data_IF_836968748252
#
_entry.id   IF_836968748252
#
_cell.length_a   1.000
_cell.length_b   1.000
_cell.length_c   1.000
_cell.angle_alpha   90.00
_cell.angle_beta   90.00
_cell.angle_gamma   90.00
#
_symmetry.space_group_name_H-M   'P 1'
#
loop_
_entity.id
_entity.type
_entity.pdbx_description
1 polymer ?
#
# COMPACT_ATOMS: atom_id res chain seq x y z
N UNK A 1 -1.57 4.75 24.97
CA UNK A 1 -3.14 4.11 25.21
C UNK A 1 -3.06 3.14 24.13
N UNK A 2 -3.56 1.87 24.49
CA UNK A 2 -3.59 0.94 24.07
C UNK A 2 -4.11 1.61 22.48
N UNK A 3 -3.97 0.20 22.08
CA UNK A 3 -4.35 0.69 19.82
C UNK A 3 -5.64 -0.26 20.26
N UNK A 4 -6.54 -0.10 19.57
CA UNK A 4 -7.56 -0.85 19.76
C UNK A 4 -7.50 -1.71 19.11
N UNK A 5 -7.60 -2.95 18.96
CA UNK A 5 -7.21 -4.51 18.37
C UNK A 5 -8.01 -4.29 16.92
N UNK A 6 -7.49 -4.37 15.63
CA UNK A 6 -8.10 -4.60 14.39
C UNK A 6 -9.10 -4.66 14.16
N UNK A 7 -10.23 -4.64 13.72
CA UNK A 7 -11.08 -5.50 13.36
C UNK A 7 -10.98 -6.50 12.44
N UNK A 8 -11.14 -7.39 12.85
CA UNK A 8 -11.04 -8.45 11.85
C UNK A 8 -12.19 -9.23 11.02
N UNK A 9 -12.15 -9.45 9.60
CA UNK A 9 -12.95 -9.96 8.88
C UNK A 9 -13.02 -11.30 8.19
N UNK A 10 -13.82 -12.38 8.55
CA UNK A 10 -13.32 -13.29 7.60
C UNK A 10 -13.73 -13.48 6.56
N UNK A 11 -12.42 -13.70 5.41
CA UNK A 11 -12.81 -13.88 4.07
C UNK A 11 -12.14 -15.28 3.79
N UNK A 12 -13.37 -16.11 2.82
CA UNK A 12 -12.91 -17.33 2.07
C UNK A 12 -12.83 -17.41 1.04
N UNK A 13 -12.16 -18.21 0.22
CA UNK A 13 -11.51 -18.77 -1.06
C UNK A 13 -11.37 -20.07 -1.28
N UNK A 14 -11.58 -20.87 -2.54
CA UNK A 14 -11.54 -21.89 -3.06
C UNK A 14 -10.27 -21.80 -3.90
N UNK A 15 -10.22 -23.08 -3.62
CA UNK A 15 -8.28 -23.65 -3.63
C UNK A 15 -8.57 -24.69 -4.28
N UNK A 16 -7.35 -25.10 -5.28
CA UNK A 16 -6.99 -26.72 -5.88
C UNK A 16 -6.69 -27.32 -4.74
N UNK A 17 -7.22 -29.00 -4.67
CA UNK A 17 -7.15 -29.55 -3.87
C UNK A 17 -5.52 -30.21 -3.24
N UNK A 18 -4.27 -30.24 -4.43
CA UNK A 18 -2.77 -30.08 -4.40
C UNK A 18 -2.29 -28.73 -3.27
N UNK A 19 -2.95 -27.57 -3.80
CA UNK A 19 -2.84 -26.60 -2.73
C UNK A 19 -3.41 -26.37 -1.48
N UNK A 20 -4.43 -26.98 -1.52
CA UNK A 20 -5.45 -27.47 -0.30
C UNK A 20 -4.25 -28.68 1.02
N UNK A 21 -3.81 -29.61 0.26
CA UNK A 21 -2.80 -30.24 0.98
C UNK A 21 -1.64 -29.88 1.45
N UNK A 22 -0.69 -28.91 0.28
CA UNK A 22 0.46 -27.87 1.08
C UNK A 22 0.03 -27.56 2.17
N UNK A 23 -1.00 -26.40 1.58
CA UNK A 23 -1.18 -25.62 3.05
C UNK A 23 -1.45 -26.11 4.46
N UNK A 24 -2.43 -27.35 4.57
CA UNK A 24 -2.34 -28.47 5.29
C UNK A 24 -1.45 -28.95 6.06
N UNK A 25 0.09 -28.79 5.37
CA UNK A 25 1.02 -29.33 6.29
C UNK A 25 1.94 -28.62 6.73
N UNK A 26 1.32 -27.17 6.86
CA UNK A 26 2.03 -25.64 7.30
C UNK A 26 1.46 -26.25 9.40
N UNK A 27 2.48 -25.42 9.73
CA UNK A 27 2.33 -25.22 10.99
C UNK A 27 1.04 -24.12 12.04
N UNK A 28 1.39 -23.21 11.19
CA UNK A 28 0.25 -22.15 11.29
C UNK A 28 -0.08 -21.33 9.55
N UNK A 29 -1.04 -22.39 9.04
CA UNK A 29 -1.49 -21.77 8.15
C UNK A 29 -1.96 -20.74 7.58
N UNK A 30 -2.55 -20.19 8.77
CA UNK A 30 -3.51 -18.92 8.50
C UNK A 30 -2.36 -17.75 8.91
N UNK A 31 -1.12 -17.88 9.36
CA UNK A 31 -0.22 -16.93 9.85
C UNK A 31 0.37 -16.79 8.08
N UNK A 32 0.62 -18.02 7.64
CA UNK A 32 1.72 -17.88 6.22
C UNK A 32 0.32 -17.39 5.39
N UNK A 33 -1.09 -17.44 4.87
CA UNK A 33 -1.72 -16.95 3.90
C UNK A 33 -1.70 -15.60 4.51
N UNK A 34 -1.88 -15.18 5.11
CA UNK A 34 -1.58 -13.45 5.94
C UNK A 34 -0.69 -12.78 5.23
N UNK A 35 0.63 -13.44 5.46
CA UNK A 35 2.06 -12.88 5.26
C UNK A 35 1.81 -12.94 3.67
N UNK A 36 1.63 -13.94 3.01
CA UNK A 36 1.41 -14.09 1.48
C UNK A 36 1.07 -12.96 0.60
N UNK A 37 -0.28 -12.92 1.73
CA UNK A 37 -1.64 -11.85 0.71
C UNK A 37 -0.76 -10.17 1.05
N UNK A 38 -0.06 -10.01 2.33
CA UNK A 38 0.11 -9.09 2.53
C UNK A 38 1.86 -8.70 1.75
N UNK A 39 2.52 -9.62 1.31
CA UNK A 39 3.45 -9.43 0.17
C UNK A 39 2.58 -9.10 -1.17
N UNK A 40 2.21 -9.81 -1.38
CA UNK A 40 1.39 -9.73 -2.99
C UNK A 40 0.94 -8.48 -2.95
N UNK A 41 0.20 -7.99 -1.92
CA UNK A 41 -0.12 -6.58 -1.55
C UNK A 41 0.74 -5.61 -1.60
N UNK A 42 1.65 -5.67 -1.78
CA UNK A 42 2.98 -4.78 -1.23
C UNK A 42 2.63 -4.05 -0.13
N UNK A 43 2.17 -4.48 0.56
CA UNK A 43 1.82 -4.22 2.43
C UNK A 43 3.43 -4.56 3.32
N UNK A 44 3.50 -5.69 3.30
CA UNK A 44 4.80 -5.74 3.62
C UNK A 44 6.08 -4.94 3.89
N UNK A 45 6.54 -4.39 5.22
CA UNK A 45 7.49 -3.50 5.16
C UNK A 45 8.89 -4.36 4.74
N UNK A 46 9.67 -3.56 3.97
CA UNK A 46 10.69 -4.36 3.17
C UNK A 46 12.13 -4.66 4.16
N UNK A 47 11.74 -3.78 5.39
CA UNK A 47 13.05 -3.45 6.56
C UNK A 47 13.21 -5.16 7.74
N UNK A 48 11.65 -5.22 8.01
CA UNK A 48 10.99 -6.19 8.82
C UNK A 48 10.66 -7.47 8.29
N UNK A 49 9.96 -7.23 6.87
CA UNK A 49 9.21 -8.37 6.31
C UNK A 49 8.17 -9.25 6.91
N UNK A 50 7.97 -7.67 7.36
CA UNK A 50 6.07 -7.99 8.43
C UNK A 50 5.94 -8.51 9.59
N UNK A 51 7.63 -8.23 10.05
CA UNK A 51 7.38 -8.94 11.51
C UNK A 51 7.36 -8.04 12.64
N UNK A 52 7.12 -6.23 12.26
CA UNK A 52 7.49 -5.53 13.22
C UNK A 52 8.06 -5.11 13.64
N UNK A 53 9.55 -5.81 13.81
CA UNK A 53 10.83 -5.61 14.47
C UNK A 53 12.26 -5.46 13.97
N UNK A 54 13.09 -4.85 13.42
CA UNK A 54 14.04 -4.98 13.27
C UNK A 54 15.27 -5.30 14.06
N UNK A 55 16.60 -6.08 13.52
CA UNK A 55 17.54 -6.00 14.44
C UNK A 55 18.03 -4.38 14.28
N UNK A 56 18.78 -4.18 16.04
CA UNK A 56 19.32 -2.95 16.34
C UNK A 56 20.56 -2.30 15.08
N UNK A 57 20.85 -3.45 14.68
CA UNK A 57 22.31 -2.40 13.79
C UNK A 57 21.49 -1.95 12.06
N UNK A 58 20.50 -3.13 12.10
CA UNK A 58 19.69 -3.05 11.04
C UNK A 58 18.83 -1.44 10.69
N UNK A 59 18.48 -0.94 12.02
CA UNK A 59 17.59 -0.30 12.67
C UNK A 59 18.46 1.05 12.73
N UNK A 60 19.75 1.12 13.47
CA UNK A 60 20.85 2.39 13.34
C UNK A 60 21.17 2.77 12.17
N UNK A 61 21.09 1.35 11.23
CA UNK A 61 21.70 1.87 9.72
C UNK A 61 20.60 2.39 8.92
N UNK A 62 19.53 2.12 9.03
CA UNK A 62 18.50 2.58 7.99
C UNK A 62 17.76 3.97 8.41
N UNK A 63 17.50 4.14 10.13
CA UNK A 63 16.87 5.00 10.58
C UNK A 63 17.19 6.36 10.35
N UNK A 64 18.89 6.85 9.43
CA UNK A 64 19.51 8.39 9.28
C UNK A 64 18.71 8.43 8.49
N UNK A 65 18.68 7.12 7.08
CA UNK A 65 18.38 7.19 5.77
C UNK A 65 16.71 7.64 5.72
N UNK A 66 16.13 7.17 6.47
CA UNK A 66 14.39 7.40 6.90
C UNK A 66 13.90 8.57 6.95
N UNK A 67 14.66 9.21 8.05
CA UNK A 67 14.84 10.63 8.33
C UNK A 67 14.71 11.29 7.67
N UNK A 68 15.67 11.78 6.45
CA UNK A 68 16.10 12.27 5.22
C UNK A 68 15.15 12.21 4.59
N UNK A 69 14.20 11.17 4.36
CA UNK A 69 13.04 10.96 3.34
C UNK A 69 11.53 11.95 3.56
N UNK A 70 12.08 12.74 4.29
CA UNK A 70 10.19 13.84 4.72
C UNK A 70 9.67 14.16 3.25
N UNK A 71 10.18 14.02 2.25
CA UNK A 71 9.50 14.82 1.15
C UNK A 71 9.53 13.91 -0.25
N UNK A 72 8.46 14.00 -1.16
CA UNK A 72 8.68 13.14 -2.20
C UNK A 72 8.42 14.02 -3.06
N UNK A 73 7.89 13.65 -4.60
CA UNK A 73 7.29 14.47 -5.92
C UNK A 73 6.10 13.78 -6.09
N UNK A 74 5.46 15.39 -6.23
CA UNK A 74 4.45 15.02 -7.38
C UNK A 74 4.58 14.12 -8.53
N UNK A 75 3.46 13.33 -9.05
CA UNK A 75 3.85 12.39 -10.10
C UNK A 75 3.07 12.72 -11.31
N UNK A 76 2.23 14.04 -10.73
CA UNK A 76 1.95 14.93 -12.39
C UNK A 76 2.93 15.60 -13.09
N UNK A 77 3.67 16.78 -12.28
CA UNK A 77 4.22 17.90 -11.94
C UNK A 77 5.53 17.95 -11.26
N UNK A 78 6.11 17.01 -10.82
CA UNK A 78 7.59 16.59 -9.93
C UNK A 78 7.45 18.02 -8.69
N UNK A 79 6.94 18.31 -8.54
CA UNK A 79 6.76 19.47 -7.72
C UNK A 79 7.13 18.76 -6.18
N UNK A 80 7.94 19.52 -4.93
CA UNK A 80 8.20 18.68 -3.90
C UNK A 80 6.89 18.35 -3.35
N UNK A 81 6.34 17.47 -2.70
CA UNK A 81 5.55 17.36 -1.90
C UNK A 81 5.70 16.53 -0.26
N UNK A 82 5.21 17.05 1.36
CA UNK A 82 5.85 16.03 2.29
C UNK A 82 4.59 14.70 1.55
N UNK A 83 5.52 13.87 2.74
CA UNK A 83 5.55 12.05 2.18
C UNK A 83 4.38 12.17 3.34
N UNK A 84 3.23 11.53 2.58
CA UNK A 84 2.14 11.48 3.85
C UNK A 84 2.57 9.97 4.08
N UNK A 85 2.78 9.40 5.65
CA UNK A 85 2.83 8.32 6.47
C UNK A 85 1.67 8.12 6.99
N UNK A 86 0.67 8.51 7.53
CA UNK A 86 -0.24 7.86 8.44
C UNK A 86 -1.10 8.59 7.78
N UNK A 87 -2.46 7.54 7.09
CA UNK A 87 -3.60 7.63 6.58
C UNK A 87 -5.01 8.17 8.05
N UNK A 88 -4.34 7.91 9.40
CA UNK A 88 -5.14 8.33 10.04
C UNK A 88 -5.03 9.87 10.34
N UNK A 89 -3.93 10.95 10.14
CA UNK A 89 -3.38 12.10 9.82
C UNK A 89 -4.12 13.13 8.74
N UNK A 90 -5.24 12.14 7.73
CA UNK A 90 -5.70 13.79 6.82
C UNK A 90 -6.57 13.93 7.03
N UNK A 91 -6.72 14.90 6.27
CA UNK A 91 -7.61 15.81 6.33
C UNK A 91 -8.92 15.44 5.50
N UNK A 92 -10.28 15.84 5.74
CA UNK A 92 -11.43 15.37 4.83
C UNK A 92 -10.94 15.50 2.89
N UNK A 93 -10.66 16.82 3.13
CA UNK A 93 -10.05 17.12 1.57
C UNK A 93 -9.04 16.42 1.02
N UNK A 94 -8.41 16.12 1.94
CA UNK A 94 -7.10 15.13 1.73
C UNK A 94 -7.09 13.98 1.17
N UNK A 95 -8.61 13.31 1.70
CA UNK A 95 -8.90 11.87 1.65
C UNK A 95 -9.21 11.06 0.64
N UNK A 96 -9.44 11.54 -0.59
CA UNK A 96 -9.74 11.15 -1.76
C UNK A 96 -8.30 11.09 -2.35
N UNK A 97 -7.42 12.63 -2.70
CA UNK A 97 -6.39 12.29 -3.20
C UNK A 97 -4.94 11.83 -2.67
N UNK A 98 -5.11 11.69 -1.32
CA UNK A 98 -4.03 10.68 -1.30
C UNK A 98 -4.51 9.42 -0.66
N UNK A 99 -5.36 9.34 -0.14
CA UNK A 99 -6.20 7.72 -0.36
C UNK A 99 -5.98 6.64 -1.46
N UNK A 100 -6.03 7.92 -2.35
CA UNK A 100 -5.70 6.52 -3.68
C UNK A 100 -4.11 6.58 -3.78
N UNK A 101 -3.29 7.16 -2.82
CA UNK A 101 -1.76 6.78 -3.06
C UNK A 101 -1.56 5.60 -1.94
N UNK A 102 -2.21 5.72 -0.83
CA UNK A 102 -2.16 4.84 0.33
C UNK A 102 -2.28 2.97 -0.30
N UNK A 103 -3.97 3.14 -1.41
CA UNK A 103 -3.82 2.33 -1.70
C UNK A 103 -3.15 1.57 -3.24
N UNK A 104 -2.05 2.53 -3.53
CA UNK A 104 -0.91 1.96 -4.11
C UNK A 104 -1.38 2.85 -5.85
N UNK A 105 -1.85 3.97 -5.61
CA UNK A 105 -2.01 5.04 -6.86
C UNK A 105 -1.17 5.90 -6.82
N UNK A 106 -1.25 7.07 -7.87
CA UNK A 106 -0.37 7.91 -7.44
C UNK A 106 -0.13 8.58 -6.57
N UNK A 107 0.34 9.98 -6.74
CA UNK A 107 0.46 10.92 -5.28
C UNK A 107 0.85 11.90 -6.15
N UNK A 108 -0.51 12.92 -5.82
CA UNK A 108 -0.23 14.30 -6.96
C UNK A 108 -0.68 15.23 -5.89
N UNK A 109 0.24 16.73 -6.14
CA UNK A 109 -0.38 17.89 -5.45
C UNK A 109 -2.06 18.17 -6.08
N UNK A 110 -2.77 19.20 -5.25
CA UNK A 110 -3.66 19.32 -5.55
C UNK A 110 -4.49 19.71 -7.41
N UNK A 111 -3.40 20.53 -7.65
CA UNK A 111 -3.60 20.98 -9.02
C UNK A 111 -3.17 19.73 -10.26
N UNK A 112 -2.77 18.91 -9.71
CA UNK A 112 -2.73 18.15 -10.60
C UNK A 112 -3.82 16.92 -10.80
N UNK A 113 -3.84 16.80 -9.16
CA UNK A 113 -5.00 16.01 -8.88
C UNK A 113 -6.61 15.96 -9.43
N UNK A 114 -6.84 17.49 -9.73
CA UNK A 114 -7.91 18.16 -10.07
C UNK A 114 -7.91 18.07 -11.67
N UNK A 115 -6.57 17.82 -12.90
CA UNK A 115 -6.54 18.03 -13.77
C UNK A 115 -6.62 16.45 -13.97
N UNK A 116 -6.79 15.63 -13.45
CA UNK A 116 -6.15 14.60 -13.93
C UNK A 116 -7.63 13.79 -13.77
N UNK A 117 -8.09 13.26 -14.53
CA UNK A 117 -9.77 12.20 -15.15
C UNK A 117 -9.36 11.25 -13.69
N UNK A 118 -10.41 11.17 -13.34
CA UNK A 118 -11.02 9.85 -12.71
C UNK A 118 -11.23 8.31 -13.66
N UNK A 119 -10.60 7.30 -13.37
CA UNK A 119 -11.02 6.05 -14.04
C UNK A 119 -12.52 6.15 -13.87
N UNK A 120 -13.40 5.32 -14.89
CA UNK A 120 -14.18 4.91 -14.45
C UNK A 120 -14.80 3.90 -14.16
N UNK A 121 -13.62 2.83 -13.98
CA UNK A 121 -13.69 1.46 -12.44
C UNK A 121 -13.18 1.40 -11.81
N UNK A 122 -12.39 2.22 -11.17
CA UNK A 122 -12.20 2.43 -9.64
C UNK A 122 -12.49 4.26 -8.98
N UNK A 123 -12.15 4.91 -10.09
CA UNK A 123 -12.62 6.00 -9.41
C UNK A 123 -11.43 6.97 -9.41
N UNK A 124 -10.12 6.57 -9.17
CA UNK A 124 -8.62 7.06 -8.87
C UNK A 124 -8.42 8.44 -10.54
N UNK A 125 -7.67 9.31 -9.82
CA UNK A 125 -7.57 10.16 -10.72
C UNK A 125 -6.35 9.95 -11.46
N UNK A 126 -6.23 9.66 -12.65
CA UNK A 126 -4.62 9.08 -13.42
C UNK A 126 -5.02 10.28 -14.82
N UNK A 127 -3.43 9.83 -14.80
CA UNK A 127 -3.00 11.60 -15.71
C UNK A 127 -3.38 9.79 -16.89
N UNK A 128 -3.81 11.11 -18.57
CA UNK A 128 -4.03 10.41 -19.75
C UNK A 128 -2.81 9.27 -19.95
N UNK A 129 -1.61 9.81 -20.01
CA UNK A 129 -0.53 9.26 -20.23
C UNK A 129 -0.23 7.88 -19.26
N UNK A 130 -0.91 7.60 -18.57
CA UNK A 130 -0.54 6.12 -17.00
C UNK A 130 -2.05 5.03 -17.57
N UNK A 131 -2.75 5.62 -18.16
CA UNK A 131 -3.87 5.13 -18.36
C UNK A 131 -3.72 3.20 -18.54
N UNK A 132 -2.89 3.32 -19.80
CA UNK A 132 -3.10 1.97 -19.73
C UNK A 132 -2.07 1.38 -18.79
N UNK A 133 -1.29 1.54 -18.31
CA UNK A 133 -0.21 0.95 -17.58
C UNK A 133 -1.08 0.77 -16.07
N UNK A 134 -1.94 1.96 -15.85
CA UNK A 134 -2.96 1.80 -14.82
C UNK A 134 -3.75 0.74 -14.90
N UNK A 135 -4.82 0.22 -16.14
CA UNK A 135 -5.45 -0.43 -16.29
C UNK A 135 -4.96 -1.97 -16.18
N UNK A 136 -3.17 -2.25 -17.13
CA UNK A 136 -3.08 -3.02 -16.61
C UNK A 136 -2.47 -3.78 -15.47
N UNK A 137 -2.24 -2.74 -14.18
CA UNK A 137 -2.13 -3.01 -12.94
C UNK A 137 -2.93 -3.08 -12.05
N UNK A 138 -3.99 -2.35 -12.26
CA UNK A 138 -5.41 -1.98 -11.29
C UNK A 138 -6.65 -2.94 -11.87
N UNK A 139 -6.89 -3.45 -13.10
CA UNK A 139 -7.66 -4.15 -13.34
C UNK A 139 -7.74 -5.55 -14.22
N UNK A 140 -6.24 -6.03 -13.48
CA UNK A 140 -5.97 -7.43 -13.71
C UNK A 140 -7.22 -8.47 -13.55
N UNK A 141 -7.67 -9.36 -14.46
CA UNK A 141 -8.59 -10.35 -14.63
C UNK A 141 -7.68 -11.47 -13.68
#
# INVERSE_FOLDING_TARGET
MPRKPPKTKVVAFKVESDLADLLNKLPNKSAFIRKAIAAQLGMACPLCNGKGVVPRGLHDHYAPILARTSSTHCDGCGSELPLPRDPGDLTPEDHARLGQFFHGGPLYCDGCYEKAPACDDCGWHIEPKRFSEHHRKAHRD
#
